data_IF_682305081442
#
_entry.id   IF_682305081442
#
_cell.length_a   1.000
_cell.length_b   1.000
_cell.length_c   1.000
_cell.angle_alpha   90.00
_cell.angle_beta   90.00
_cell.angle_gamma   90.00
#
_symmetry.space_group_name_H-M   'P 1'
#
loop_
_entity.id
_entity.type
_entity.pdbx_description
1 polymer ?
#
# COMPACT_ATOMS: atom_id res chain seq x y z
N UNK A 1 22.07 13.68 5.03
CA UNK A 1 21.49 13.32 5.88
C UNK A 1 19.95 12.67 5.52
N UNK A 2 19.84 11.36 5.81
CA UNK A 2 18.65 10.73 5.42
C UNK A 2 17.39 11.32 6.22
N UNK A 3 16.24 11.75 5.29
CA UNK A 3 15.14 11.90 6.33
C UNK A 3 15.09 10.82 7.38
N UNK A 4 14.65 11.25 8.42
CA UNK A 4 14.23 10.20 9.66
C UNK A 4 12.78 10.64 9.77
N UNK A 5 11.33 9.76 9.69
CA UNK A 5 10.20 9.89 9.92
C UNK A 5 10.28 9.99 11.50
N UNK A 6 9.25 10.60 11.46
CA UNK A 6 8.87 10.18 13.92
C UNK A 6 8.89 9.09 13.95
N UNK A 7 8.68 7.80 13.85
CA UNK A 7 9.61 6.55 14.32
C UNK A 7 10.86 6.09 14.20
N UNK A 8 11.64 6.77 13.42
CA UNK A 8 13.49 6.67 13.36
C UNK A 8 13.38 5.73 12.17
N UNK A 9 12.30 5.75 11.45
CA UNK A 9 12.43 4.94 10.17
C UNK A 9 13.11 5.83 9.07
N UNK A 10 14.59 5.46 7.80
CA UNK A 10 14.94 6.25 7.04
C UNK A 10 14.92 5.39 5.69
N UNK A 11 14.80 5.46 4.89
CA UNK A 11 14.84 4.76 3.41
C UNK A 11 16.88 4.23 3.17
N UNK A 12 16.16 3.02 2.82
CA UNK A 12 18.42 2.70 2.68
C UNK A 12 18.17 3.62 1.46
N UNK A 13 19.50 3.40 1.07
CA UNK A 13 19.94 3.84 -0.16
C UNK A 13 19.76 3.47 -1.32
N UNK A 14 19.40 4.21 -2.30
CA UNK A 14 19.09 3.90 -3.59
C UNK A 14 17.34 3.32 -3.78
N UNK A 15 16.62 3.51 -2.45
CA UNK A 15 15.27 3.32 -2.54
C UNK A 15 14.51 4.68 -2.40
N UNK A 16 13.51 4.81 -3.25
CA UNK A 16 12.93 5.89 -3.27
C UNK A 16 11.52 5.43 -3.74
N UNK A 17 10.36 6.49 -3.04
CA UNK A 17 8.80 6.50 -3.71
C UNK A 17 8.33 7.28 -4.01
N UNK A 18 7.89 7.41 -5.08
CA UNK A 18 7.22 8.52 -5.99
C UNK A 18 5.99 7.98 -6.60
N UNK A 19 5.20 9.47 -7.22
CA UNK A 19 3.99 9.19 -7.85
C UNK A 19 4.22 8.63 -9.20
N UNK A 20 3.17 7.44 -9.19
CA UNK A 20 3.28 6.28 -10.54
C UNK A 20 3.27 6.83 -11.64
N UNK A 21 3.90 6.95 -12.60
CA UNK A 21 3.66 7.32 -14.39
C UNK A 21 3.32 6.07 -15.34
N UNK A 22 2.91 6.79 -16.11
CA UNK A 22 1.90 5.68 -16.95
C UNK A 22 3.32 4.37 -17.73
N UNK A 23 4.24 5.11 -17.54
CA UNK A 23 5.63 3.76 -17.82
C UNK A 23 5.46 3.12 -16.76
N UNK A 24 5.11 2.77 -15.31
CA UNK A 24 5.54 1.82 -14.24
C UNK A 24 4.40 0.89 -14.51
N UNK A 25 3.39 1.27 -15.30
CA UNK A 25 1.92 0.69 -15.14
C UNK A 25 2.43 -1.26 -15.53
N UNK A 26 3.69 -1.22 -16.60
CA UNK A 26 3.47 -2.53 -16.79
C UNK A 26 4.16 -3.50 -15.57
N UNK A 27 5.41 -2.71 -15.31
CA UNK A 27 6.12 -3.03 -13.68
C UNK A 27 4.84 -3.48 -12.53
N UNK A 28 4.28 -2.73 -11.99
CA UNK A 28 3.07 -2.56 -11.26
C UNK A 28 2.22 -3.67 -11.41
N UNK A 29 2.09 -3.97 -12.55
CA UNK A 29 0.81 -5.10 -12.89
C UNK A 29 1.79 -6.30 -13.30
N UNK A 30 3.01 -6.40 -12.95
CA UNK A 30 3.61 -7.82 -12.80
C UNK A 30 3.64 -7.55 -11.04
N UNK A 31 4.02 -7.08 -10.48
CA UNK A 31 3.84 -7.15 -9.07
C UNK A 31 2.33 -7.67 -8.43
N UNK A 32 1.43 -6.71 -9.24
CA UNK A 32 0.31 -7.49 -8.42
C UNK A 32 -0.32 -8.86 -8.87
N UNK A 33 0.32 -9.66 -10.23
CA UNK A 33 -0.13 -10.66 -10.51
C UNK A 33 0.59 -11.66 -9.93
N UNK A 34 2.28 -11.20 -9.21
CA UNK A 34 2.27 -12.24 -8.13
C UNK A 34 2.04 -12.33 -7.01
N UNK A 35 1.66 -10.78 -7.15
CA UNK A 35 1.62 -10.83 -4.99
C UNK A 35 -0.69 -11.02 -5.16
N UNK A 36 -1.11 -10.97 -5.65
CA UNK A 36 -2.76 -11.32 -6.04
C UNK A 36 -3.16 -12.43 -6.88
N UNK A 37 -4.35 -13.02 -6.01
CA UNK A 37 -5.07 -14.05 -6.61
C UNK A 37 -5.79 -13.58 -7.81
N UNK A 38 -6.50 -12.76 -7.62
CA UNK A 38 -7.10 -11.66 -8.82
C UNK A 38 -6.90 -10.53 -8.97
N UNK A 39 -6.15 -10.40 -9.74
CA UNK A 39 -5.23 -9.13 -9.36
C UNK A 39 -5.23 -8.32 -10.62
N UNK A 40 -5.23 -6.76 -10.48
CA UNK A 40 -5.62 -5.59 -11.45
C UNK A 40 -5.26 -5.90 -12.61
N UNK A 41 -5.77 -5.39 -13.80
CA UNK A 41 -5.05 -5.52 -15.13
C UNK A 41 -4.42 -3.81 -15.17
N UNK A 42 -4.16 -3.78 -16.14
CA UNK A 42 -3.42 -2.38 -16.70
C UNK A 42 -4.41 -1.58 -17.07
N UNK A 43 -5.56 -1.71 -17.43
CA UNK A 43 -6.22 -1.11 -17.90
C UNK A 43 -6.96 -0.37 -16.71
N UNK A 44 -7.17 -0.70 -15.72
CA UNK A 44 -7.58 -0.61 -14.08
C UNK A 44 -6.75 0.19 -13.63
N UNK A 45 -5.36 0.30 -13.36
CA UNK A 45 -4.13 1.16 -13.52
C UNK A 45 -4.42 2.31 -13.85
N UNK A 46 -4.30 2.11 -15.52
CA UNK A 46 -4.40 3.43 -16.87
C UNK A 46 -6.19 4.26 -16.49
N UNK A 47 -7.09 3.97 -15.78
CA UNK A 47 -8.44 4.42 -15.79
C UNK A 47 -8.31 5.52 -14.06
N UNK A 48 -7.26 5.11 -13.19
CA UNK A 48 -6.99 5.85 -11.74
C UNK A 48 -6.00 6.73 -12.09
N UNK A 49 -4.86 6.69 -12.83
CA UNK A 49 -4.25 7.92 -13.45
C UNK A 49 -4.86 9.12 -13.50
N UNK A 50 -4.21 10.00 -12.62
CA UNK A 50 -5.01 11.56 -12.62
C UNK A 50 -6.13 11.54 -11.72
N UNK A 51 -6.81 11.01 -11.48
CA UNK A 51 -8.27 10.85 -10.58
C UNK A 51 -7.97 11.38 -9.87
N UNK A 52 -8.69 12.65 -9.45
CA UNK A 52 -8.70 13.42 -7.98
C UNK A 52 -9.10 12.31 -6.90
N UNK A 53 -8.56 12.36 -5.64
CA UNK A 53 -8.95 11.85 -4.77
C UNK A 53 -7.94 10.31 -4.88
N UNK A 54 -7.44 10.07 -5.61
CA UNK A 54 -6.57 8.55 -6.06
C UNK A 54 -4.90 9.22 -5.50
N UNK A 55 -4.18 8.44 -5.14
CA UNK A 55 -2.58 8.56 -4.92
C UNK A 55 -2.35 7.36 -5.51
N UNK A 56 -1.64 6.96 -6.17
CA UNK A 56 -0.65 6.29 -7.38
C UNK A 56 0.70 6.33 -6.45
N UNK A 57 1.22 5.39 -5.99
CA UNK A 57 2.97 5.15 -5.58
C UNK A 57 3.30 4.07 -5.84
N UNK A 58 4.82 4.45 -6.33
CA UNK A 58 5.78 3.25 -6.64
C UNK A 58 6.80 3.34 -5.73
N UNK A 59 7.60 2.17 -5.32
CA UNK A 59 8.99 2.23 -4.61
C UNK A 59 9.68 1.83 -5.85
N UNK A 60 11.08 2.75 -5.66
CA UNK A 60 12.05 2.04 -7.18
C UNK A 60 13.19 2.04 -6.20
N UNK A 61 13.86 1.26 -6.41
CA UNK A 61 15.38 0.68 -6.35
C UNK A 61 16.40 0.97 -8.02
N UNK A 62 17.72 1.83 -7.58
CA UNK A 62 18.19 2.64 -8.51
C UNK A 62 18.94 1.40 -9.65
N UNK A 63 18.89 0.58 -8.81
CA UNK A 63 19.78 -0.78 -10.14
C UNK A 63 18.19 -2.09 -10.76
N UNK A 64 17.18 -1.55 -9.68
CA UNK A 64 15.95 -2.92 -10.16
C UNK A 64 14.99 -2.17 -10.77
N UNK A 65 14.72 -0.88 -10.40
CA UNK A 65 13.43 0.10 -10.99
C UNK A 65 12.25 -0.04 -9.55
N UNK A 66 10.96 -0.35 -10.55
CA UNK A 66 9.76 -0.47 -9.84
C UNK A 66 9.98 -1.88 -8.89
N UNK A 67 10.37 -1.87 -7.74
CA UNK A 67 10.05 -3.08 -6.45
C UNK A 67 8.54 -3.38 -5.63
N UNK A 68 7.78 -2.05 -5.90
CA UNK A 68 6.65 -2.41 -5.25
C UNK A 68 5.63 -1.57 -5.20
N UNK A 69 4.53 -0.85 -5.05
CA UNK A 69 3.48 0.49 -5.60
C UNK A 69 2.62 0.24 -4.29
N UNK A 70 1.58 1.31 -4.32
CA UNK A 70 0.85 1.36 -3.08
C UNK A 70 -0.43 2.24 -3.92
N UNK A 71 -1.85 1.86 -3.73
CA UNK A 71 -3.00 2.70 -4.23
C UNK A 71 -3.65 3.39 -3.23
N UNK A 72 -3.82 4.40 -2.99
CA UNK A 72 -4.84 5.17 -1.44
C UNK A 72 -5.75 6.04 -2.28
N UNK A 73 -7.04 5.75 -1.75
CA UNK A 73 -8.20 6.97 -2.59
C UNK A 73 -8.84 7.09 -1.13
N UNK A 74 -9.13 8.46 -1.53
CA UNK A 74 -9.33 9.98 0.02
C UNK A 74 -10.47 10.37 -1.04
N UNK A 75 -11.30 10.43 0.18
CA UNK A 75 -12.99 10.69 0.28
C UNK A 75 -13.20 11.71 1.34
N UNK A 76 -13.00 12.89 0.93
CA UNK A 76 -12.96 13.77 2.06
C UNK A 76 -12.28 13.20 3.26
N UNK A 77 -12.71 12.74 4.30
CA UNK A 77 -11.46 12.72 5.59
C UNK A 77 -11.58 11.51 6.16
N UNK A 78 -11.54 10.58 4.76
CA UNK A 78 -11.31 8.96 4.85
C UNK A 78 -10.78 9.14 3.96
N UNK A 79 -9.88 7.59 4.03
CA UNK A 79 -9.22 6.92 3.12
C UNK A 79 -9.13 5.47 3.02
N UNK A 80 -8.87 4.95 2.03
CA UNK A 80 -8.56 2.88 2.10
C UNK A 80 -7.28 2.62 1.39
N UNK A 81 -6.58 2.29 2.08
CA UNK A 81 -5.30 1.54 1.71
C UNK A 81 -5.86 0.75 0.38
N UNK A 82 -6.15 0.32 -0.56
CA UNK A 82 -6.49 -0.33 -1.45
C UNK A 82 -5.53 -1.67 -2.03
N UNK A 83 -4.60 -1.13 -2.49
CA UNK A 83 -3.25 -1.87 -2.72
C UNK A 83 -2.30 -1.65 -2.18
N UNK A 84 -1.11 -2.58 -1.93
CA UNK A 84 0.21 -2.50 -1.18
C UNK A 84 0.76 -3.45 -1.42
N UNK A 85 1.99 -3.55 -2.02
CA UNK A 85 2.74 -5.25 -2.53
C UNK A 85 4.09 -4.86 -2.96
N UNK A 86 4.85 -5.39 -2.79
CA UNK A 86 6.26 -5.48 -3.35
C UNK A 86 6.66 -6.62 -3.88
N UNK A 87 7.36 -6.70 -4.85
CA UNK A 87 8.16 -8.00 -5.50
C UNK A 87 8.71 -8.59 -4.34
N UNK A 88 8.09 -10.26 -5.00
CA UNK A 88 9.02 -11.14 -3.84
C UNK A 88 10.40 -11.16 -3.40
N UNK A 89 11.25 -10.39 -4.20
CA UNK A 89 12.29 -10.64 -3.66
C UNK A 89 12.90 -9.54 -2.87
N UNK A 90 11.90 -8.74 -2.54
CA UNK A 90 11.83 -7.82 -1.95
C UNK A 90 11.26 -7.39 -0.55
N UNK A 91 10.60 -8.27 -0.37
CA UNK A 91 10.12 -8.93 0.64
C UNK A 91 10.57 -9.64 2.11
N UNK A 92 10.36 -9.03 3.33
CA UNK A 92 11.14 -9.39 4.54
C UNK A 92 12.22 -8.17 4.59
N UNK A 93 12.33 -7.70 4.20
CA UNK A 93 14.15 -6.61 3.97
C UNK A 93 13.42 -5.27 4.70
N UNK A 94 12.01 -5.23 4.98
CA UNK A 94 11.46 -3.53 6.45
C UNK A 94 11.17 -2.73 4.61
N UNK A 95 11.33 -2.90 3.47
CA UNK A 95 10.70 -2.05 2.57
C UNK A 95 9.00 -1.68 2.40
N UNK A 96 8.32 -2.76 2.77
CA UNK A 96 6.69 -2.99 2.93
C UNK A 96 6.68 -1.61 3.97
N UNK A 97 7.35 -1.41 5.25
CA UNK A 97 7.36 -0.63 6.23
C UNK A 97 7.39 0.80 5.82
N UNK A 98 8.31 1.07 5.29
CA UNK A 98 8.91 2.50 3.82
C UNK A 98 8.06 2.81 3.65
N UNK A 99 7.26 1.76 2.77
CA UNK A 99 6.45 1.97 1.78
C UNK A 99 4.67 2.67 2.55
N UNK A 100 4.79 2.03 3.45
CA UNK A 100 3.20 2.35 4.24
C UNK A 100 3.37 3.52 5.13
N UNK A 101 4.85 3.58 5.60
CA UNK A 101 4.89 4.92 6.28
C UNK A 101 4.61 6.46 5.44
N UNK A 102 4.83 6.13 3.83
CA UNK A 102 5.11 7.16 3.22
C UNK A 102 3.35 7.45 2.17
N UNK A 103 2.84 6.34 2.55
CA UNK A 103 1.70 6.04 2.35
C UNK A 103 0.31 6.68 3.56
N UNK A 104 1.02 6.70 4.93
CA UNK A 104 0.12 6.98 5.99
C UNK A 104 0.77 8.69 5.87
N UNK A 105 1.81 9.47 4.91
CA UNK A 105 2.21 10.54 5.36
C UNK A 105 1.21 11.50 4.34
N UNK A 106 1.34 10.47 3.52
CA UNK A 106 -0.04 11.45 2.16
C UNK A 106 -1.05 11.43 2.49
N UNK A 107 -1.23 10.21 3.27
CA UNK A 107 -3.12 10.40 3.53
C UNK A 107 -3.52 11.45 4.61
N UNK A 108 -2.35 11.70 5.47
CA UNK A 108 -2.37 12.78 6.55
C UNK A 108 -2.48 14.26 5.83
N UNK A 109 -1.48 14.06 4.95
CA UNK A 109 -1.49 15.60 4.38
C UNK A 109 -2.83 15.95 3.44
N UNK A 110 -3.41 14.60 3.08
CA UNK A 110 -4.88 14.76 2.16
C UNK A 110 -5.75 15.09 3.23
N UNK A 111 -5.61 14.88 4.29
CA UNK A 111 -6.75 15.40 5.54
C UNK A 111 -7.26 14.17 5.85
N UNK A 112 -6.57 12.85 5.37
CA UNK A 112 -7.70 11.96 6.10
C UNK A 112 -7.54 11.86 7.75
N UNK A 113 -8.35 11.51 8.02
CA UNK A 113 -8.47 11.10 9.70
C UNK A 113 -8.93 9.63 10.17
N UNK A 114 -9.43 8.77 9.15
CA UNK A 114 -9.72 7.77 9.04
C UNK A 114 -9.13 6.64 8.01
N UNK A 115 -8.31 5.56 7.80
CA UNK A 115 -7.90 5.01 6.91
C UNK A 115 -8.40 3.31 7.06
N UNK A 116 -8.85 3.28 6.42
CA UNK A 116 -9.47 2.07 6.05
C UNK A 116 -8.50 0.96 5.40
N UNK A 117 -8.04 -0.56 5.49
CA UNK A 117 -7.75 -1.74 4.79
C UNK A 117 -8.47 -3.15 4.66
N UNK A 118 -8.31 -3.51 3.94
CA UNK A 118 -8.60 -5.41 3.97
C UNK A 118 -7.68 -6.02 3.88
N UNK A 119 -7.64 -6.70 4.39
CA UNK A 119 -6.33 -7.88 4.59
C UNK A 119 -7.07 -9.69 4.74
N UNK A 120 -6.37 -10.25 4.00
CA UNK A 120 -6.55 -11.90 4.00
C UNK A 120 -6.59 -12.02 5.33
N UNK A 121 -7.22 -13.22 6.04
CA UNK A 121 -7.11 -13.65 7.33
C UNK A 121 -6.17 -14.35 7.40
N UNK A 122 -5.82 -15.00 6.49
CA UNK A 122 -4.60 -15.71 6.71
C UNK A 122 -3.22 -14.65 6.31
N UNK A 123 -2.91 -13.14 5.80
CA UNK A 123 -1.93 -12.82 5.77
C UNK A 123 -0.95 -12.17 7.36
N UNK A 124 -0.84 -13.20 7.70
CA UNK A 124 -0.41 -12.65 9.56
C UNK A 124 0.56 -11.71 9.17
N UNK A 125 1.24 -11.55 8.30
CA UNK A 125 2.88 -10.81 8.11
C UNK A 125 1.96 -9.47 7.87
N UNK A 126 1.18 -9.41 6.86
CA UNK A 126 0.67 -7.63 6.54
C UNK A 126 0.25 -7.32 7.48
N UNK A 127 -1.11 -8.34 8.60
CA UNK A 127 -1.73 -8.21 9.69
C UNK A 127 -0.44 -7.15 10.67
N UNK A 128 0.38 -7.87 11.11
CA UNK A 128 1.19 -7.60 11.75
C UNK A 128 2.11 -6.17 11.83
N UNK A 129 2.47 -6.29 10.61
CA UNK A 129 2.97 -4.96 9.78
C UNK A 129 1.62 -3.28 10.48
N UNK A 130 0.45 -3.96 9.77
CA UNK A 130 -0.51 -2.93 10.03
C UNK A 130 -0.50 -1.90 11.38
N UNK A 131 -0.61 -3.75 11.78
CA UNK A 131 -0.87 -3.26 13.77
C UNK A 131 0.22 -2.86 14.42
N UNK A 132 1.42 -2.40 13.70
CA UNK A 132 2.74 -2.26 14.25
C UNK A 132 2.58 -0.59 14.27
N UNK A 133 1.44 -0.16 12.61
CA UNK A 133 1.50 1.03 12.68
C UNK A 133 0.25 1.93 12.78
N UNK A 134 -0.47 1.45 14.00
CA UNK A 134 -1.44 1.89 14.96
C UNK A 134 -3.15 1.18 14.34
N UNK A 135 -2.74 0.33 13.23
CA UNK A 135 -4.42 -0.16 12.46
C UNK A 135 -4.86 -0.94 13.71
N UNK A 136 -6.28 -1.21 13.94
CA UNK A 136 -6.90 -1.88 14.75
C UNK A 136 -7.78 -2.82 13.75
N UNK A 137 -8.39 -3.91 14.18
CA UNK A 137 -9.22 -5.15 13.59
C UNK A 137 -10.39 -4.54 13.98
N UNK A 138 -11.30 -3.94 13.17
CA UNK A 138 -12.69 -3.16 13.27
C UNK A 138 -13.74 -4.27 12.83
N UNK A 139 -13.52 -5.26 11.95
CA UNK A 139 -14.70 -6.52 11.23
C UNK A 139 -14.09 -7.22 10.43
N UNK A 140 -15.05 -7.78 10.16
CA UNK A 140 -14.35 -8.89 9.10
C UNK A 140 -15.87 -9.50 8.33
N UNK A 141 -15.12 -9.58 6.87
CA UNK A 141 -15.68 -9.45 5.23
C UNK A 141 -15.35 -11.07 5.24
N UNK A 142 -17.08 -12.06 5.64
CA UNK A 142 -16.70 -13.22 5.33
C UNK A 142 -16.61 -13.93 3.97
N UNK A 143 -15.79 -14.49 3.34
CA UNK A 143 -15.99 -15.32 2.22
C UNK A 143 -15.63 -13.76 0.88
N UNK A 144 -14.83 -12.83 1.95
CA UNK A 144 -14.63 -11.15 0.84
C UNK A 144 -13.72 -11.91 -0.74
N UNK A 145 -12.43 -12.85 -0.51
CA UNK A 145 -11.72 -13.26 -1.29
C UNK A 145 -12.09 -14.41 -1.92
N UNK A 146 -11.82 -14.94 -3.27
CA UNK A 146 -11.55 -15.87 -4.04
C UNK A 146 -9.77 -16.73 -4.32
N UNK A 147 -9.97 -17.95 -4.22
CA UNK A 147 -8.74 -18.65 -4.32
C UNK A 147 -7.30 -18.36 -4.22
N UNK A 148 -8.25 -18.76 -2.72
CA UNK A 148 -8.94 -19.72 -2.02
C UNK A 148 -10.02 -18.52 -1.61
N UNK A 149 -11.41 -19.00 -1.54
CA UNK A 149 -12.23 -18.39 -0.67
C UNK A 149 -11.65 -18.30 0.65
N UNK A 150 -11.80 -17.32 1.11
CA UNK A 150 -11.17 -16.25 2.29
C UNK A 150 -11.94 -15.34 3.27
N UNK A 151 -11.73 -15.00 4.34
CA UNK A 151 -12.59 -13.90 5.14
C UNK A 151 -11.58 -12.54 4.88
N UNK A 152 -11.85 -11.62 4.90
CA UNK A 152 -10.71 -10.39 4.67
C UNK A 152 -11.04 -9.45 6.34
N UNK A 153 -9.93 -9.22 7.08
CA UNK A 153 -10.01 -8.47 8.08
C UNK A 153 -10.12 -7.17 8.05
N UNK A 154 -10.43 -6.16 8.33
CA UNK A 154 -11.10 -4.99 7.95
C UNK A 154 -10.22 -4.32 9.17
N UNK A 155 -9.46 -3.44 8.53
CA UNK A 155 -8.42 -2.72 9.97
C UNK A 155 -8.89 -1.38 9.46
N UNK A 156 -8.72 -0.68 10.84
CA UNK A 156 -8.71 1.18 10.76
C UNK A 156 -7.43 1.57 11.31
N UNK A 157 -6.76 2.46 10.63
CA UNK A 157 -5.72 3.43 11.38
C UNK A 157 -6.70 4.97 11.46
N UNK A 158 -6.72 5.36 12.69
CA UNK A 158 -7.06 6.89 13.06
C UNK A 158 -6.32 7.62 13.19
N UNK A 159 -6.54 8.39 12.62
CA UNK A 159 -5.35 10.13 12.88
C UNK A 159 -5.91 11.09 14.03
N UNK A 160 -5.03 11.39 14.50
CA UNK A 160 -5.01 12.54 15.50
C UNK A 160 -5.40 13.88 14.93
N UNK A 161 -6.59 14.52 15.84
CA UNK A 161 -6.69 15.66 15.10
C UNK A 161 -5.51 16.87 15.48
#
# INVERSE_FOLDING_TARGET
MGDVTGDGLEFPTGIDVRPLGRDDIEAVVAIETEAFTTPWQASTFEGLLGRDGIELLVMTDVDEGVIGYAVLWVILDQGELANLALTTNRRGAGLGAHLLRHVLDRARTRGVEKLFLEVRASNERAIDLYRSFGFEDVGLRRGYYDRPKEDAVVMLATFGS
#
